data_IF_011062615876
#
_entry.id   IF_011062615876
#
_cell.length_a   1.000
_cell.length_b   1.000
_cell.length_c   1.000
_cell.angle_alpha   90.00
_cell.angle_beta   90.00
_cell.angle_gamma   90.00
#
_symmetry.space_group_name_H-M   'P 1'
#
loop_
_entity.id
_entity.type
_entity.pdbx_description
1 polymer ?
#
# COMPACT_ATOMS: atom_id res chain seq x y z
N UNK A 1 -17.62 -6.70 21.65
CA UNK A 1 -16.87 -6.20 22.37
C UNK A 1 -15.54 -5.94 21.57
N UNK A 2 -15.06 -5.62 19.85
CA UNK A 2 -14.64 -4.60 19.19
C UNK A 2 -15.09 -3.97 18.40
N UNK A 3 -15.34 -3.01 19.25
CA UNK A 3 -15.90 -1.69 18.48
C UNK A 3 -14.61 -0.98 18.18
N UNK A 4 -14.49 -1.09 16.69
CA UNK A 4 -13.83 -0.06 15.80
C UNK A 4 -14.77 0.76 15.95
N UNK A 5 -14.09 1.45 17.14
CA UNK A 5 -14.53 2.96 17.03
C UNK A 5 -14.00 3.43 16.28
N UNK A 6 -13.91 3.70 14.80
CA UNK A 6 -13.52 5.63 14.51
C UNK A 6 -13.34 6.37 15.58
N UNK A 7 -12.06 6.01 15.84
CA UNK A 7 -11.66 7.02 17.78
C UNK A 7 -12.30 8.57 17.32
N UNK A 8 -13.42 8.99 17.57
CA UNK A 8 -13.92 10.26 17.78
C UNK A 8 -12.97 11.09 18.48
N UNK A 9 -11.72 10.81 18.07
CA UNK A 9 -10.76 11.98 18.34
C UNK A 9 -10.20 12.97 17.45
N UNK A 10 -10.67 14.01 17.53
CA UNK A 10 -10.82 15.22 16.63
C UNK A 10 -9.31 15.59 16.06
N UNK A 11 -8.20 14.52 16.12
CA UNK A 11 -7.08 15.56 15.88
C UNK A 11 -6.70 14.31 14.79
N UNK A 12 -6.51 13.66 14.31
CA UNK A 12 -5.57 12.46 13.33
C UNK A 12 -5.86 12.35 12.36
N UNK A 13 -6.33 13.78 11.10
CA UNK A 13 -6.75 13.86 10.06
C UNK A 13 -5.40 14.26 9.26
N UNK A 14 -4.87 13.68 8.15
CA UNK A 14 -3.53 14.14 7.34
C UNK A 14 -4.11 14.84 5.98
N UNK A 15 -3.77 15.59 5.87
CA UNK A 15 -4.35 16.89 4.79
C UNK A 15 -3.61 16.39 3.52
N UNK A 16 -4.21 16.57 2.42
CA UNK A 16 -3.60 16.06 1.26
C UNK A 16 -3.08 17.36 0.72
N UNK A 17 -1.40 16.71 0.52
CA UNK A 17 -1.07 18.14 -0.01
C UNK A 17 -1.70 19.10 -1.36
N UNK A 18 -1.32 20.18 -1.10
CA UNK A 18 -1.87 21.20 -2.16
C UNK A 18 -3.35 21.48 -2.08
N UNK A 19 -4.67 21.02 -1.11
CA UNK A 19 -5.71 21.67 -0.64
C UNK A 19 -6.42 21.98 0.65
N UNK A 20 -7.08 22.76 0.15
CA UNK A 20 -7.69 23.31 1.29
C UNK A 20 -8.33 22.73 2.59
N UNK A 21 -7.38 22.71 3.81
CA UNK A 21 -7.61 22.25 5.01
C UNK A 21 -8.87 22.45 5.31
N UNK A 22 -9.59 22.92 5.32
CA UNK A 22 -11.43 23.47 5.83
C UNK A 22 -11.99 22.48 5.53
N UNK A 23 -11.86 22.02 4.12
CA UNK A 23 -12.39 20.81 3.78
C UNK A 23 -12.00 19.33 3.97
N UNK A 24 -13.68 18.93 4.62
CA UNK A 24 -13.43 17.32 5.47
C UNK A 24 -12.83 16.50 3.95
N UNK A 25 -13.35 16.45 3.02
CA UNK A 25 -12.73 15.67 1.88
C UNK A 25 -11.24 15.88 1.14
N UNK A 26 -10.48 16.99 2.37
CA UNK A 26 -9.40 17.23 1.95
C UNK A 26 -8.37 16.41 2.48
N UNK A 27 -9.17 15.38 3.38
CA UNK A 27 -8.34 14.67 4.24
C UNK A 27 -8.16 13.18 4.01
N UNK A 28 -6.86 12.73 4.46
CA UNK A 28 -6.71 11.09 4.56
C UNK A 28 -7.04 10.46 5.67
N UNK A 29 -8.13 9.85 5.79
CA UNK A 29 -8.74 9.19 6.95
C UNK A 29 -7.42 7.93 7.97
N UNK A 30 -6.89 8.11 8.50
CA UNK A 30 -5.88 6.94 9.87
C UNK A 30 -6.90 6.34 10.25
N UNK A 31 -6.76 5.18 10.12
CA UNK A 31 -7.48 4.10 11.14
C UNK A 31 -6.26 3.89 12.55
N UNK A 32 -6.31 4.64 13.83
CA UNK A 32 -5.26 4.00 14.70
C UNK A 32 -5.92 3.14 15.35
N UNK A 33 -5.66 1.77 14.61
CA UNK A 33 -6.03 0.39 15.47
C UNK A 33 -4.34 0.20 16.46
N UNK A 34 -5.41 -0.57 17.40
CA UNK A 34 -4.31 -1.19 18.63
C UNK A 34 -3.32 -1.94 18.58
N UNK A 35 -1.94 -1.41 19.24
CA UNK A 35 -0.90 -2.58 18.72
C UNK A 35 -1.03 -3.93 18.67
N UNK A 36 -2.04 -4.75 19.60
CA UNK A 36 -2.04 -5.78 19.48
C UNK A 36 -2.41 -6.30 17.47
N UNK A 37 -3.46 -5.45 17.34
CA UNK A 37 -4.40 -5.43 15.88
C UNK A 37 -3.05 -5.49 15.10
N UNK A 38 -2.10 -4.51 15.00
CA UNK A 38 -1.18 -4.21 13.88
C UNK A 38 -0.45 -5.00 14.18
N UNK A 39 0.02 -5.98 15.79
CA UNK A 39 1.07 -6.88 15.66
C UNK A 39 0.02 -8.18 14.40
N UNK A 40 -1.30 -8.67 14.99
CA UNK A 40 -1.91 -9.45 14.14
C UNK A 40 -2.13 -9.63 12.63
N UNK A 41 -2.62 -7.81 12.23
CA UNK A 41 -2.27 -7.67 10.64
C UNK A 41 -0.86 -7.98 9.84
N UNK A 42 0.34 -7.95 10.53
CA UNK A 42 1.48 -7.79 10.09
C UNK A 42 1.97 -9.60 9.94
N UNK A 43 1.45 -10.32 11.00
CA UNK A 43 1.59 -11.66 10.65
C UNK A 43 0.78 -12.45 9.84
N UNK A 44 -0.15 -11.86 9.63
CA UNK A 44 -1.49 -12.17 8.59
C UNK A 44 -0.64 -12.16 7.20
N UNK A 45 -0.53 -11.17 6.88
CA UNK A 45 0.15 -10.31 6.04
C UNK A 45 1.56 -11.24 5.12
N UNK A 46 2.30 -11.11 6.17
CA UNK A 46 3.74 -11.99 6.07
C UNK A 46 3.22 -13.49 5.71
N UNK A 47 2.27 -14.15 5.94
CA UNK A 47 2.04 -15.66 5.18
C UNK A 47 1.18 -15.31 4.22
N UNK A 48 0.07 -14.42 4.32
CA UNK A 48 -0.17 -14.34 2.79
C UNK A 48 0.65 -13.88 1.70
N UNK A 49 1.82 -13.21 1.83
CA UNK A 49 1.96 -12.66 0.30
C UNK A 49 3.41 -13.63 0.63
N UNK A 50 3.91 -14.41 1.61
CA UNK A 50 4.54 -15.83 1.44
C UNK A 50 3.95 -16.74 0.37
N UNK A 51 2.30 -17.13 0.50
CA UNK A 51 1.71 -17.83 -0.14
C UNK A 51 1.35 -17.71 -1.94
N UNK A 52 1.12 -16.18 -1.73
CA UNK A 52 0.84 -16.01 -3.10
C UNK A 52 1.90 -15.31 -4.08
N UNK A 53 3.04 -15.61 -3.63
CA UNK A 53 4.40 -15.18 -4.04
C UNK A 53 4.77 -16.52 -4.80
N UNK A 54 4.83 -17.85 -3.99
CA UNK A 54 4.95 -19.26 -4.21
C UNK A 54 4.40 -19.49 -5.27
N UNK A 55 2.91 -19.57 -5.19
CA UNK A 55 1.65 -19.72 -6.03
C UNK A 55 1.89 -18.89 -7.21
N UNK A 56 2.46 -17.97 -7.65
CA UNK A 56 2.68 -17.05 -8.54
C UNK A 56 1.31 -16.14 -8.52
N UNK A 57 0.46 -16.04 -8.04
CA UNK A 57 -0.73 -15.15 -8.07
C UNK A 57 -0.48 -13.80 -8.40
N UNK A 58 0.80 -13.08 -7.88
CA UNK A 58 1.09 -11.86 -8.00
C UNK A 58 1.31 -11.86 -9.39
N UNK A 59 1.12 -10.79 -10.07
CA UNK A 59 1.58 -10.07 -11.24
C UNK A 59 3.17 -10.16 -11.12
N UNK A 60 4.16 -10.16 -12.56
CA UNK A 60 5.68 -10.69 -12.73
C UNK A 60 5.53 -8.86 -12.34
N UNK A 61 5.04 -7.79 -13.17
CA UNK A 61 4.66 -6.64 -13.39
C UNK A 61 4.49 -5.76 -12.00
N UNK A 62 3.80 -6.08 -10.63
CA UNK A 62 3.53 -5.49 -9.43
C UNK A 62 5.03 -5.61 -9.01
N UNK A 63 5.34 -4.34 -8.49
CA UNK A 63 6.11 -3.97 -7.64
C UNK A 63 5.68 -2.92 -6.36
N UNK A 64 4.85 -2.50 -6.59
CA UNK A 64 4.33 -1.96 -5.31
C UNK A 64 3.77 -2.94 -4.16
N UNK A 65 4.50 -3.40 -2.97
CA UNK A 65 4.26 -4.20 -1.70
C UNK A 65 4.38 -5.42 -1.65
N UNK A 66 6.03 -5.72 -2.59
CA UNK A 66 6.34 -6.64 -2.80
C UNK A 66 7.86 -6.48 -1.74
N UNK A 67 8.27 -8.01 -1.49
CA UNK A 67 9.58 -7.81 -0.91
C UNK A 67 10.56 -7.55 -2.06
N UNK A 68 11.97 -6.85 -1.73
CA UNK A 68 12.62 -6.85 -2.90
C UNK A 68 12.37 -6.00 -4.26
N UNK A 69 11.08 -5.54 -3.96
CA UNK A 69 10.95 -4.31 -5.58
C UNK A 69 10.57 -3.15 -5.09
N UNK A 70 11.22 -2.53 -5.86
CA UNK A 70 10.47 -0.87 -5.61
C UNK A 70 10.06 -0.35 -6.56
N UNK A 71 9.89 1.14 -6.76
CA UNK A 71 9.33 1.74 -7.71
C UNK A 71 10.32 2.06 -9.68
N UNK A 72 11.20 1.99 -9.04
CA UNK A 72 12.36 1.71 -9.93
C UNK A 72 12.38 0.82 -10.79
N UNK A 73 12.14 -0.40 -10.32
CA UNK A 73 11.76 -1.51 -11.13
C UNK A 73 10.55 -1.56 -12.31
N UNK A 74 9.62 -0.83 -11.76
CA UNK A 74 8.67 -0.21 -13.11
C UNK A 74 9.02 0.38 -14.12
N UNK A 75 10.38 1.01 -13.63
CA UNK A 75 10.82 2.17 -14.52
C UNK A 75 11.23 1.67 -15.43
N UNK A 76 12.34 0.61 -15.02
CA UNK A 76 13.42 -0.34 -16.08
C UNK A 76 12.40 -1.36 -16.82
N UNK A 77 11.55 -1.88 -15.83
CA UNK A 77 10.51 -2.87 -16.59
C UNK A 77 10.00 -1.82 -18.06
N UNK A 78 9.33 -0.57 -17.94
CA UNK A 78 8.40 -0.05 -19.01
C UNK A 78 9.75 0.84 -20.47
N UNK A 79 11.36 0.55 -19.11
CA UNK A 79 12.63 1.00 -20.56
C UNK A 79 12.43 -0.05 -21.19
N UNK A 80 12.66 -0.96 -20.87
CA UNK A 80 13.06 -2.66 -21.35
C UNK A 80 11.60 -2.78 -22.65
N UNK A 81 10.33 -2.94 -22.10
CA UNK A 81 8.93 -3.16 -23.00
C UNK A 81 9.32 -2.30 -24.13
N UNK A 82 9.92 -1.30 -23.95
CA UNK A 82 10.10 0.26 -25.14
C UNK A 82 11.14 0.26 -26.08
N UNK A 83 11.98 -0.41 -25.22
CA UNK A 83 13.69 -0.90 -26.37
C UNK A 83 13.28 -2.09 -26.99
N UNK A 84 12.34 -3.27 -26.42
CA UNK A 84 12.47 -4.45 -27.05
C UNK A 84 11.48 -4.17 -28.22
N UNK A 85 10.03 -3.58 -28.05
CA UNK A 85 9.40 -3.05 -29.20
C UNK A 85 10.15 -2.37 -30.04
N UNK A 86 11.07 -1.37 -29.96
CA UNK A 86 11.68 -0.17 -31.09
C UNK A 86 12.51 -0.99 -31.65
N UNK A 87 13.09 -2.03 -31.14
CA UNK A 87 14.21 -3.21 -31.96
C UNK A 87 13.58 -4.26 -32.79
N UNK A 88 12.35 -4.35 -32.81
CA UNK A 88 11.61 -5.44 -33.58
C UNK A 88 10.82 -4.92 -34.88
#
# INVERSE_FOLDING_TARGET
MFSCSMAQSSGDFLPKPGKNPQIPINYRPIALTSCLRKLTERMANSRLAHCLDEFGFLSKFQSGFRYGRGTIDNVLMLETVLILETLL
#
